data_IF_306010093917
#
_entry.id   IF_306010093917
#
_cell.length_a   1.000
_cell.length_b   1.000
_cell.length_c   1.000
_cell.angle_alpha   90.00
_cell.angle_beta   90.00
_cell.angle_gamma   90.00
#
_symmetry.space_group_name_H-M   'P 1'
#
loop_
_entity.id
_entity.type
_entity.pdbx_description
1 polymer ?
#
# COMPACT_ATOMS: atom_id res chain seq x y z
N UNK A 1 9.71 -6.74 -6.92
CA UNK A 1 9.13 -6.33 -8.22
C UNK A 1 7.78 -5.74 -7.90
N UNK A 2 7.71 -3.93 -8.13
CA UNK A 2 6.51 -3.11 -7.38
C UNK A 2 5.38 -4.09 -8.78
N UNK A 3 4.05 -4.52 -8.01
CA UNK A 3 3.25 -5.14 -8.61
C UNK A 3 1.88 -3.82 -9.34
N UNK A 4 1.81 -4.32 -10.50
CA UNK A 4 1.27 -3.50 -11.18
C UNK A 4 -0.35 -3.18 -10.48
N UNK A 5 -0.87 -2.30 -10.17
CA UNK A 5 -2.21 -2.23 -9.35
C UNK A 5 -2.86 -1.62 -10.57
N UNK A 6 -4.37 -2.06 -10.85
CA UNK A 6 -5.31 -1.43 -11.75
C UNK A 6 -6.32 -0.79 -11.36
N UNK A 7 -6.14 0.79 -11.39
CA UNK A 7 -7.21 1.08 -10.55
C UNK A 7 -8.70 1.23 -11.46
N UNK A 8 -9.65 0.85 -10.63
CA UNK A 8 -10.87 0.34 -11.39
C UNK A 8 -11.39 1.73 -12.51
N UNK A 9 -11.51 1.51 -13.81
CA UNK A 9 -12.03 2.40 -14.17
C UNK A 9 -13.47 2.06 -14.65
N UNK A 10 -14.14 2.25 -12.98
CA UNK A 10 -15.72 1.82 -13.72
C UNK A 10 -16.17 2.92 -14.36
N UNK A 11 -17.42 2.61 -14.67
CA UNK A 11 -18.28 3.54 -15.84
C UNK A 11 -19.08 4.56 -14.47
N UNK A 12 -18.60 4.96 -13.38
CA UNK A 12 -19.24 5.37 -12.22
C UNK A 12 -17.91 7.26 -12.45
N UNK A 13 -18.54 8.41 -12.05
CA UNK A 13 -17.76 9.74 -12.16
C UNK A 13 -16.56 9.74 -11.79
N UNK A 14 -15.77 8.59 -11.20
CA UNK A 14 -14.80 9.09 -10.74
C UNK A 14 -13.42 8.33 -11.92
N UNK A 15 -13.28 9.15 -12.48
CA UNK A 15 -12.11 8.78 -13.48
C UNK A 15 -10.80 8.66 -13.37
N UNK A 16 -10.00 8.02 -12.61
CA UNK A 16 -8.82 7.13 -12.71
C UNK A 16 -8.45 6.66 -11.53
N UNK A 17 -7.05 6.53 -10.65
CA UNK A 17 -6.52 6.68 -9.53
C UNK A 17 -6.30 7.12 -8.49
N UNK A 18 -6.39 6.51 -7.18
CA UNK A 18 -6.29 7.84 -5.88
C UNK A 18 -4.70 8.40 -6.27
N UNK A 19 -3.75 8.39 -6.94
CA UNK A 19 -2.37 8.92 -6.61
C UNK A 19 -2.53 10.29 -7.58
N UNK A 20 -3.77 10.18 -7.88
CA UNK A 20 -4.22 11.72 -9.10
C UNK A 20 -4.36 12.97 -7.75
N UNK A 21 -4.16 13.85 -8.46
CA UNK A 21 -3.66 15.32 -7.38
C UNK A 21 -5.24 16.26 -8.30
N UNK A 22 -5.35 17.08 -7.35
CA UNK A 22 -6.20 18.49 -8.35
C UNK A 22 -7.72 17.72 -8.35
N UNK A 23 -8.47 18.07 -9.69
CA UNK A 23 -9.82 18.13 -9.75
C UNK A 23 -10.34 16.22 -9.47
N UNK A 24 -9.00 15.45 -10.08
CA UNK A 24 -9.59 14.29 -9.94
C UNK A 24 -8.81 13.08 -8.65
N UNK A 25 -8.80 13.96 -7.15
CA UNK A 25 -8.18 13.29 -6.42
C UNK A 25 -9.47 13.16 -5.60
N UNK A 26 -9.14 11.58 -4.85
CA UNK A 26 -10.11 10.69 -4.11
C UNK A 26 -9.60 9.86 -3.08
N UNK A 27 -10.33 9.49 -2.73
CA UNK A 27 -10.04 9.01 -1.52
C UNK A 27 -9.06 6.90 -2.11
N UNK A 28 -8.36 6.50 -1.40
CA UNK A 28 -7.98 5.03 -1.25
C UNK A 28 -8.94 4.32 -0.52
N UNK A 29 -9.58 3.58 -1.38
CA UNK A 29 -10.53 2.85 -1.12
C UNK A 29 -10.31 1.40 -0.75
N UNK A 30 -10.51 0.63 0.50
CA UNK A 30 -9.75 -0.57 0.93
C UNK A 30 -11.13 -1.20 1.43
N UNK A 31 -10.90 -2.65 1.66
CA UNK A 31 -11.42 -3.75 1.63
C UNK A 31 -10.75 -4.79 2.78
N UNK A 32 -11.16 -5.04 3.84
CA UNK A 32 -10.30 -5.79 4.75
C UNK A 32 -11.38 -7.32 5.03
N UNK A 33 -10.43 -8.25 4.55
CA UNK A 33 -10.65 -9.51 4.38
C UNK A 33 -11.00 -10.11 6.05
N UNK A 34 -11.57 -10.04 6.78
CA UNK A 34 -11.40 -10.30 8.30
C UNK A 34 -11.28 -11.17 8.65
N UNK A 35 -11.64 -12.66 8.33
CA UNK A 35 -11.97 -14.14 8.13
C UNK A 35 -10.81 -14.67 8.31
N UNK A 36 -9.84 -13.96 6.45
CA UNK A 36 -8.58 -14.33 6.58
C UNK A 36 -7.58 -14.10 7.11
N UNK A 37 -7.36 -12.61 7.65
CA UNK A 37 -6.48 -12.17 8.24
C UNK A 37 -6.67 -11.97 10.39
N UNK A 38 -7.60 -13.37 10.04
CA UNK A 38 -6.81 -14.07 11.69
C UNK A 38 -5.99 -14.81 11.86
N UNK A 39 -5.30 -15.51 10.50
CA UNK A 39 -4.25 -16.12 10.57
C UNK A 39 -2.95 -15.68 10.65
N UNK A 40 -3.01 -14.48 10.38
CA UNK A 40 -1.96 -13.57 10.36
C UNK A 40 -0.24 -13.65 11.33
N UNK A 41 1.00 -13.98 10.42
CA UNK A 41 2.15 -14.03 11.29
C UNK A 41 2.44 -12.80 11.81
N UNK A 42 2.78 -12.93 12.52
CA UNK A 42 3.84 -11.32 13.44
C UNK A 42 4.20 -10.31 12.63
N UNK A 43 4.94 -10.09 11.61
CA UNK A 43 4.92 -9.46 10.66
C UNK A 43 3.42 -9.09 9.33
N UNK A 44 3.13 -9.55 9.41
CA UNK A 44 1.92 -9.48 8.52
C UNK A 44 0.48 -9.13 9.62
N UNK A 45 0.68 -9.13 11.15
CA UNK A 45 -0.12 -9.02 11.98
C UNK A 45 0.58 -7.25 12.21
N UNK A 46 1.47 -7.11 12.55
CA UNK A 46 2.27 -5.59 12.46
C UNK A 46 1.91 -4.90 11.10
N UNK A 47 1.50 -4.98 10.06
CA UNK A 47 1.53 -4.11 8.72
C UNK A 47 -0.09 -4.19 9.38
N UNK A 48 -1.11 -5.36 9.23
CA UNK A 48 -2.37 -5.19 9.66
C UNK A 48 -3.02 -4.16 10.62
N UNK A 49 -2.17 -3.71 11.56
CA UNK A 49 -2.44 -3.27 12.82
C UNK A 49 -2.30 -1.57 12.15
N UNK A 50 -1.08 -1.54 11.63
CA UNK A 50 -0.48 -0.07 11.15
C UNK A 50 -1.69 0.22 9.53
N UNK A 51 -2.09 -0.24 9.02
CA UNK A 51 -2.98 -0.43 7.95
C UNK A 51 -4.63 0.01 8.64
N UNK A 52 -5.20 -0.54 9.96
CA UNK A 52 -5.78 -0.58 10.70
C UNK A 52 -5.41 0.87 11.64
N UNK A 53 -5.11 1.26 11.76
CA UNK A 53 -4.55 2.55 12.39
C UNK A 53 -4.68 3.76 11.44
N UNK A 54 -3.96 3.36 10.29
CA UNK A 54 -3.82 4.20 8.97
C UNK A 54 -5.17 4.80 8.83
N UNK A 55 -6.18 3.64 8.55
CA UNK A 55 -7.83 3.91 7.95
C UNK A 55 -8.48 4.35 8.80
N UNK A 56 -8.28 5.10 9.73
CA UNK A 56 -9.14 6.16 10.31
C UNK A 56 -8.51 7.43 9.46
N UNK A 57 -7.24 7.69 8.87
CA UNK A 57 -7.20 8.99 8.17
C UNK A 57 -8.68 9.31 7.01
N UNK A 58 -8.72 10.64 6.66
CA UNK A 58 -9.94 11.12 6.28
C UNK A 58 -9.43 10.77 4.20
N UNK A 59 -8.14 10.51 4.26
CA UNK A 59 -7.83 10.03 3.05
C UNK A 59 -8.07 8.62 2.68
N UNK A 60 -8.33 7.64 3.65
CA UNK A 60 -8.41 6.31 3.38
C UNK A 60 -10.34 5.99 3.68
N UNK A 61 -10.77 5.14 2.66
CA UNK A 61 -11.93 4.44 2.90
C UNK A 61 -12.12 3.20 3.24
N UNK A 62 -12.15 2.61 4.52
CA UNK A 62 -11.93 1.22 4.71
C UNK A 62 -13.16 0.76 4.98
N UNK A 63 -13.35 -0.53 4.47
CA UNK A 63 -14.62 -1.77 4.42
C UNK A 63 -13.99 -3.12 5.07
N UNK A 64 -14.87 -3.33 5.90
CA UNK A 64 -14.62 -4.97 6.66
C UNK A 64 -15.24 -6.02 6.00
N UNK A 65 -15.17 -6.72 5.84
CA UNK A 65 -16.16 -8.03 5.80
C UNK A 65 -16.25 -8.88 6.71
N UNK A 66 -15.93 -8.77 8.15
CA UNK A 66 -16.64 -8.64 9.72
C UNK A 66 -15.69 -7.62 10.75
N UNK A 67 -16.50 -7.34 11.97
CA UNK A 67 -16.15 -6.52 12.62
C UNK A 67 -17.18 -5.41 12.64
N UNK A 68 -16.87 -4.43 13.72
CA UNK A 68 -17.66 -3.11 14.26
C UNK A 68 -16.14 -2.24 13.82
N UNK A 69 -15.80 -2.04 13.40
CA UNK A 69 -14.35 -0.84 13.33
C UNK A 69 -14.72 0.25 12.09
N UNK A 70 -14.71 -0.68 11.35
CA UNK A 70 -15.02 0.46 9.75
C UNK A 70 -16.39 -0.36 9.12
N UNK A 71 -16.99 0.70 7.85
CA UNK A 71 -18.52 0.21 7.82
C UNK A 71 -17.93 -1.33 7.74
N UNK A 72 -19.44 -1.56 7.37
CA UNK A 72 -19.51 -3.68 7.40
C UNK A 72 -19.91 -4.01 6.16
N UNK A 73 -19.59 -4.77 5.70
CA UNK A 73 -20.02 -5.50 4.15
C UNK A 73 -20.56 -6.48 4.94
N UNK A 74 -22.04 -6.51 4.70
CA UNK A 74 -22.54 -7.69 4.60
C UNK A 74 -23.18 -8.11 3.48
N UNK A 75 -22.98 -9.36 3.53
CA UNK A 75 -23.46 -10.74 2.82
C UNK A 75 -24.52 -11.14 2.91
N UNK A 76 -25.43 -11.39 2.74
CA UNK A 76 -26.68 -11.90 2.77
C UNK A 76 -26.89 -13.45 2.26
N UNK A 77 -27.76 -14.31 2.40
CA UNK A 77 -27.88 -15.56 2.02
C UNK A 77 -28.66 -15.37 0.72
N UNK A 78 -28.90 -16.49 -0.59
CA UNK A 78 -29.47 -16.40 -1.68
C UNK A 78 -30.09 -17.25 -1.28
N UNK A 79 -31.55 -16.59 -1.52
CA UNK A 79 -32.87 -17.12 -1.47
C UNK A 79 -33.05 -18.07 -2.65
N UNK A 80 -33.53 -19.11 -2.47
CA UNK A 80 -34.33 -20.10 -3.34
C UNK A 80 -34.98 -19.75 -4.53
N UNK A 81 -35.71 -18.81 -4.53
CA UNK A 81 -36.93 -18.15 -5.73
C UNK A 81 -35.68 -17.05 -5.82
N UNK A 82 -35.03 -16.68 -5.58
CA UNK A 82 -33.83 -15.24 -6.34
C UNK A 82 -32.38 -15.66 -6.88
N UNK A 83 -32.26 -15.34 -8.23
CA UNK A 83 -31.20 -15.91 -8.83
C UNK A 83 -30.12 -14.53 -8.37
N UNK A 84 -30.01 -14.01 -7.22
CA UNK A 84 -29.12 -12.97 -6.54
C UNK A 84 -29.04 -13.03 -5.48
N UNK A 85 -27.49 -12.56 -4.69
CA UNK A 85 -27.26 -12.10 -3.14
C UNK A 85 -27.70 -11.07 -2.58
N UNK A 86 -28.47 -10.21 -2.41
CA UNK A 86 -28.15 -8.81 -1.59
C UNK A 86 -26.64 -9.16 -0.74
N UNK A 87 -26.40 -7.95 -0.71
CA UNK A 87 -25.25 -7.34 -0.09
C UNK A 87 -25.53 -5.72 0.19
N UNK A 88 -25.26 -5.48 1.43
CA UNK A 88 -25.13 -3.98 2.03
C UNK A 88 -23.86 -3.56 2.63
N UNK A 89 -23.79 -2.25 2.40
CA UNK A 89 -22.89 -1.84 3.73
C UNK A 89 -23.30 -1.27 3.92
N UNK A 90 -22.81 -1.74 5.71
CA UNK A 90 -23.70 -0.41 6.66
C UNK A 90 -22.57 0.02 7.35
N UNK A 91 -23.34 1.37 7.45
CA UNK A 91 -22.30 2.24 8.43
C UNK A 91 -22.97 3.15 9.07
N UNK A 92 -22.52 3.91 9.99
CA UNK A 92 -23.46 4.28 11.48
C UNK A 92 -24.28 5.48 10.09
N UNK A 93 -23.81 6.16 9.60
CA UNK A 93 -24.59 7.04 9.05
C UNK A 93 -25.41 6.84 7.62
N UNK A 94 -25.23 6.00 7.12
CA UNK A 94 -25.65 5.46 5.56
C UNK A 94 -25.57 3.95 5.24
N UNK A 95 -26.54 3.68 4.89
CA UNK A 95 -26.55 1.70 4.55
C UNK A 95 -26.76 1.97 2.82
N UNK A 96 -26.12 1.60 2.44
CA UNK A 96 -25.91 0.92 0.54
C UNK A 96 -26.00 -0.28 0.46
N UNK A 97 -27.16 -0.49 -0.35
CA UNK A 97 -27.91 -2.15 -0.72
C UNK A 97 -27.43 -1.71 -2.27
N UNK A 98 -27.40 -3.28 -2.52
CA UNK A 98 -26.74 -3.42 -4.31
C UNK A 98 -26.76 -5.05 -4.43
N UNK A 99 -27.17 -5.70 -5.14
CA UNK A 99 -26.87 -7.63 -5.40
C UNK A 99 -26.48 -8.19 -6.64
N UNK A 100 -25.83 -9.21 -5.93
CA UNK A 100 -24.75 -9.84 -7.31
C UNK A 100 -25.67 -10.52 -7.67
N UNK A 101 -25.44 -10.73 -8.80
CA UNK A 101 -26.35 -11.53 -9.85
C UNK A 101 -25.67 -13.09 -9.85
N UNK A 102 -26.18 -14.07 -10.52
CA UNK A 102 -25.86 -15.39 -11.31
C UNK A 102 -24.92 -15.67 -10.28
N UNK A 103 -25.41 -16.01 -8.97
CA UNK A 103 -24.39 -16.47 -7.63
C UNK A 103 -23.86 -17.87 -8.00
N UNK A 104 -24.16 -18.89 -8.68
CA UNK A 104 -23.74 -20.19 -9.28
C UNK A 104 -22.78 -19.82 -10.30
N UNK A 105 -22.57 -18.84 -10.95
CA UNK A 105 -21.70 -18.94 -11.73
C UNK A 105 -20.58 -18.98 -10.69
N UNK A 106 -20.13 -18.46 -9.73
CA UNK A 106 -19.09 -18.58 -8.88
C UNK A 106 -18.93 -19.66 -8.04
N UNK A 107 -20.21 -20.49 -7.98
CA UNK A 107 -19.93 -21.59 -6.98
C UNK A 107 -19.12 -22.96 -8.66
N UNK A 108 -19.68 -22.36 -9.34
CA UNK A 108 -19.06 -23.28 -10.72
C UNK A 108 -17.12 -22.61 -10.53
N UNK A 109 -17.14 -21.71 -10.78
CA UNK A 109 -16.21 -20.80 -10.48
C UNK A 109 -14.95 -21.75 -9.23
N UNK A 110 -15.58 -21.75 -8.06
CA UNK A 110 -14.98 -22.20 -6.83
C UNK A 110 -14.45 -23.80 -6.87
N UNK A 111 -15.60 -24.46 -7.68
CA UNK A 111 -15.32 -26.02 -7.87
C UNK A 111 -14.30 -25.95 -8.65
N UNK A 112 -14.10 -25.02 -10.00
CA UNK A 112 -12.69 -25.35 -10.80
C UNK A 112 -11.38 -25.09 -10.18
N UNK A 113 -11.39 -24.14 -9.11
CA UNK A 113 -10.29 -23.36 -8.38
C UNK A 113 -10.12 -25.03 -7.75
N UNK A 114 -10.95 -25.81 -6.64
CA UNK A 114 -10.56 -26.69 -5.96
C UNK A 114 -9.83 -27.80 -6.81
N UNK A 115 -10.33 -28.42 -7.78
CA UNK A 115 -9.65 -29.57 -8.93
C UNK A 115 -8.43 -29.35 -9.02
N UNK A 116 -7.89 -27.23 -9.02
CA UNK A 116 -6.54 -27.41 -9.30
C UNK A 116 -5.31 -27.41 -7.99
N UNK A 117 -6.48 -27.96 -6.68
CA UNK A 117 -5.28 -27.24 -5.05
C UNK A 117 -5.58 -28.20 -4.56
N UNK A 118 -6.32 -29.83 -4.97
CA UNK A 118 -6.75 -30.87 -4.11
C UNK A 118 -6.75 -30.84 -2.56
N UNK A 119 -7.67 -30.19 -2.64
CA UNK A 119 -8.13 -29.72 -1.35
C UNK A 119 -9.94 -30.55 -1.24
N UNK A 120 -10.59 -30.84 -0.10
CA UNK A 120 -11.91 -31.81 0.20
C UNK A 120 -13.03 -30.31 0.13
N UNK A 121 -14.30 -31.00 0.37
CA UNK A 121 -14.98 -30.53 -0.14
C UNK A 121 -15.60 -29.03 0.42
N UNK A 122 -15.42 -28.69 2.10
CA UNK A 122 -15.62 -28.17 2.90
C UNK A 122 -14.69 -26.63 2.64
N UNK A 123 -14.06 -26.64 1.76
CA UNK A 123 -13.20 -25.77 0.63
C UNK A 123 -14.02 -24.89 -0.02
N UNK A 124 -14.85 -25.58 -0.97
CA UNK A 124 -15.62 -25.19 -2.06
C UNK A 124 -16.54 -24.15 -1.15
N UNK A 125 -17.35 -23.93 -0.72
CA UNK A 125 -18.10 -23.11 0.35
C UNK A 125 -17.42 -21.62 0.90
N UNK A 126 -16.52 -21.96 1.36
CA UNK A 126 -15.25 -20.77 1.88
C UNK A 126 -14.85 -19.95 0.81
N UNK A 127 -14.24 -20.90 -0.62
CA UNK A 127 -13.65 -20.31 -1.79
C UNK A 127 -14.93 -19.55 -2.72
N UNK A 128 -16.46 -20.22 -2.35
CA UNK A 128 -17.33 -19.35 -3.01
C UNK A 128 -17.67 -18.17 -2.15
N UNK A 129 -17.49 -18.32 -0.81
CA UNK A 129 -17.83 -17.01 -0.03
C UNK A 129 -16.53 -15.94 -0.36
N UNK A 130 -15.54 -16.39 -0.63
CA UNK A 130 -14.04 -15.24 -0.84
C UNK A 130 -14.66 -15.15 -2.18
N UNK A 131 -15.09 -15.45 -3.12
CA UNK A 131 -15.56 -15.18 -4.54
C UNK A 131 -16.54 -13.92 -4.69
N UNK A 132 -17.77 -14.29 -3.70
CA UNK A 132 -18.64 -13.21 -3.65
C UNK A 132 -18.27 -11.79 -2.69
N UNK A 133 -17.51 -12.23 -1.72
CA UNK A 133 -16.62 -10.70 -1.52
C UNK A 133 -15.89 -10.07 -2.48
N UNK A 134 -15.28 -10.77 -3.22
CA UNK A 134 -14.20 -10.31 -4.29
C UNK A 134 -15.13 -8.96 -5.19
N UNK A 135 -16.59 -10.12 -5.26
CA UNK A 135 -17.62 -9.38 -6.51
C UNK A 135 -17.99 -8.39 -5.92
N UNK A 136 -18.46 -8.13 -4.75
CA UNK A 136 -19.16 -7.27 -3.64
C UNK A 136 -17.72 -6.27 -3.36
N UNK A 137 -16.68 -6.64 -3.58
CA UNK A 137 -15.51 -4.70 -3.56
C UNK A 137 -15.26 -4.78 -4.80
N UNK A 138 -15.70 -5.58 -5.92
CA UNK A 138 -15.82 -4.58 -7.59
C UNK A 138 -16.60 -4.11 -7.42
N UNK A 139 -17.97 -4.21 -7.32
CA UNK A 139 -19.39 -3.95 -7.27
C UNK A 139 -19.13 -2.16 -6.37
N UNK A 140 -18.52 -2.35 -5.51
CA UNK A 140 -18.41 -1.29 -4.48
C UNK A 140 -17.08 -0.02 -5.21
N UNK A 141 -16.30 -0.67 -6.20
CA UNK A 141 -15.32 0.17 -6.84
C UNK A 141 -14.28 0.28 -5.69
N UNK A 142 -13.94 -0.49 -5.07
CA UNK A 142 -12.65 -0.60 -4.23
C UNK A 142 -11.80 -0.35 -4.55
N UNK A 143 -10.66 0.07 -4.30
CA UNK A 143 -9.10 0.06 -4.90
C UNK A 143 -8.12 -0.80 -4.48
N UNK A 144 -8.40 -1.82 -3.47
CA UNK A 144 -7.82 -2.54 -3.04
C UNK A 144 -8.15 -4.25 -2.24
N UNK A 145 -7.91 -5.13 -2.33
CA UNK A 145 -8.48 -6.30 -1.95
C UNK A 145 -7.16 -6.75 -0.60
N UNK A 146 -7.50 -6.67 0.59
CA UNK A 146 -6.58 -7.22 1.64
C UNK A 146 -7.07 -8.66 2.69
N UNK A 147 -6.36 -9.55 2.20
CA UNK A 147 -6.57 -11.16 2.44
C UNK A 147 -5.21 -11.89 2.78
N UNK A 148 -5.44 -12.37 3.50
CA UNK A 148 -4.55 -13.98 3.75
C UNK A 148 -4.54 -15.31 2.96
N UNK A 149 -6.21 -15.20 2.32
CA UNK A 149 -6.41 -16.03 1.43
C UNK A 149 -5.48 -17.18 0.69
N UNK A 150 -4.76 -18.03 0.75
CA UNK A 150 -3.85 -18.61 0.15
C UNK A 150 -4.90 -18.98 -1.23
N UNK A 151 -5.83 -19.19 -1.61
CA UNK A 151 -6.83 -20.00 -2.56
C UNK A 151 -6.75 -18.72 -3.75
N UNK A 152 -6.97 -17.06 -2.99
CA UNK A 152 -7.15 -15.98 -3.91
C UNK A 152 -5.44 -15.56 -3.84
N UNK A 153 -4.78 -15.81 -3.24
CA UNK A 153 -3.69 -14.91 -3.54
C UNK A 153 -2.38 -15.78 -4.38
N UNK A 154 -2.90 -16.85 -4.84
CA UNK A 154 -2.15 -18.08 -5.81
C UNK A 154 -2.80 -17.90 -6.50
N UNK A 155 -4.12 -17.29 -6.79
CA UNK A 155 -5.05 -17.44 -8.05
C UNK A 155 -5.47 -15.88 -8.72
N UNK A 156 -4.38 -15.25 -8.66
CA UNK A 156 -3.96 -13.65 -8.89
C UNK A 156 -4.58 -13.29 -10.57
N UNK A 157 -4.29 -14.59 -11.35
CA UNK A 157 -3.74 -14.35 -12.81
C UNK A 157 -5.02 -14.48 -13.22
N UNK A 158 -6.36 -15.12 -12.35
CA UNK A 158 -7.36 -15.63 -12.99
C UNK A 158 -8.15 -14.69 -13.70
N UNK A 159 -9.10 -14.68 -14.79
CA UNK A 159 -9.93 -13.29 -15.03
C UNK A 159 -10.79 -12.78 -14.64
N UNK A 160 -11.27 -13.71 -13.67
CA UNK A 160 -12.51 -13.27 -12.76
C UNK A 160 -12.13 -12.11 -11.15
N UNK A 161 -10.68 -12.53 -10.89
CA UNK A 161 -9.99 -12.13 -10.22
C UNK A 161 -8.17 -11.04 -10.75
N UNK A 162 -8.43 -10.73 -11.82
CA UNK A 162 -7.66 -10.21 -12.60
C UNK A 162 -8.38 -8.49 -12.66
N UNK A 163 -7.69 -7.94 -11.89
CA UNK A 163 -7.99 -6.38 -11.70
C UNK A 163 -8.63 -5.82 -10.62
N UNK A 164 -9.40 -6.86 -9.23
CA UNK A 164 -9.23 -6.83 -8.12
C UNK A 164 -8.57 -6.29 -6.71
N UNK A 165 -6.82 -6.56 -7.45
CA UNK A 165 -5.91 -5.82 -6.86
C UNK A 165 -5.78 -6.65 -5.15
N UNK A 166 -5.77 -7.75 -5.15
CA UNK A 166 -5.93 -8.84 -3.67
C UNK A 166 -3.97 -8.92 -3.60
N UNK A 167 -3.79 -8.40 -2.58
CA UNK A 167 -2.60 -7.77 -1.73
C UNK A 167 -2.79 -8.59 -0.14
N UNK A 168 -1.19 -8.99 0.15
CA UNK A 168 -1.73 -8.96 1.66
C UNK A 168 -1.55 -8.06 2.25
N UNK A 169 -1.65 -7.87 3.69
CA UNK A 169 -1.38 -6.48 4.67
C UNK A 169 0.19 -6.42 4.02
N UNK A 170 1.03 -6.71 4.29
CA UNK A 170 2.75 -6.79 4.11
C UNK A 170 3.20 -5.47 2.35
N UNK A 171 1.91 -6.25 1.41
CA UNK A 171 2.09 -6.00 0.38
C UNK A 171 1.37 -3.66 0.17
N UNK A 172 0.17 -4.16 1.15
CA UNK A 172 -0.90 -3.19 1.14
C UNK A 172 -0.10 -1.72 1.60
N UNK A 173 0.08 -2.11 3.16
CA UNK A 173 1.20 -1.06 3.57
C UNK A 173 2.06 -0.45 2.91
N UNK A 174 2.77 -1.09 2.19
CA UNK A 174 3.47 -0.20 1.09
C UNK A 174 3.18 0.80 0.03
N UNK A 175 1.70 0.25 -0.42
CA UNK A 175 1.16 1.05 -1.18
C UNK A 175 0.33 2.22 -0.60
N UNK A 176 -0.17 2.01 0.19
CA UNK A 176 -0.96 2.62 1.91
C UNK A 176 -0.21 3.81 1.93
N UNK A 177 1.30 3.52 2.64
CA UNK A 177 2.11 4.53 2.83
C UNK A 177 2.79 5.31 2.05
N UNK A 178 3.32 5.23 0.08
CA UNK A 178 3.48 5.52 -0.68
C UNK A 178 2.08 6.22 -1.24
N UNK A 179 1.16 6.43 -0.72
CA UNK A 179 -0.01 6.89 -0.95
C UNK A 179 -0.14 8.04 -0.22
N UNK A 180 0.16 8.06 1.59
CA UNK A 180 0.19 9.04 2.00
C UNK A 180 0.74 10.05 1.58
N UNK A 181 2.19 9.77 1.90
CA UNK A 181 3.27 10.73 0.99
C UNK A 181 2.88 11.06 -0.23
N UNK A 182 2.57 10.82 -1.01
CA UNK A 182 2.11 11.24 -2.76
C UNK A 182 0.86 12.49 -1.51
N UNK A 183 0.23 12.18 -0.52
CA UNK A 183 -0.75 13.06 -0.24
C UNK A 183 0.29 14.43 0.89
N UNK A 184 1.41 14.32 0.84
CA UNK A 184 1.97 15.26 1.73
C UNK A 184 1.64 14.72 3.27
N UNK A 185 1.12 13.19 3.27
CA UNK A 185 0.41 12.67 4.99
C UNK A 185 1.68 12.36 5.09
N UNK A 186 2.47 12.71 6.31
CA UNK A 186 3.63 12.07 6.72
C UNK A 186 3.51 11.35 8.70
N UNK A 187 1.65 10.88 8.44
CA UNK A 187 1.13 10.55 9.73
C UNK A 187 1.84 8.86 9.87
N UNK A 188 2.61 8.53 11.21
CA UNK A 188 3.12 7.82 11.70
C UNK A 188 2.06 6.57 12.57
N UNK A 189 1.24 7.51 12.86
CA UNK A 189 0.36 6.55 13.61
C UNK A 189 -1.01 7.57 13.27
N UNK A 190 -2.23 7.09 13.21
CA UNK A 190 -3.31 7.06 13.57
C UNK A 190 -4.11 6.47 14.22
N UNK A 191 -5.62 6.82 14.53
CA UNK A 191 -6.41 6.29 15.30
C UNK A 191 -7.65 7.17 15.81
N UNK A 192 -8.63 6.93 16.58
CA UNK A 192 -9.95 7.36 16.72
C UNK A 192 -9.53 8.71 17.43
N UNK A 193 -8.66 8.41 18.00
CA UNK A 193 -8.36 9.33 19.83
C UNK A 193 -6.88 10.57 19.33
N UNK A 194 -6.66 10.27 18.05
CA UNK A 194 -5.38 11.16 17.75
C UNK A 194 -4.49 10.80 16.06
N UNK A 195 -3.71 11.55 16.23
CA UNK A 195 -3.03 10.72 15.00
C UNK A 195 -1.29 11.71 15.01
N UNK A 196 -0.27 10.64 15.17
CA UNK A 196 1.08 11.24 15.28
C UNK A 196 1.66 12.14 13.79
N UNK A 197 2.18 13.00 13.14
CA UNK A 197 2.08 13.67 12.58
C UNK A 197 3.67 14.08 12.32
N UNK A 198 4.80 14.04 11.36
CA UNK A 198 5.81 14.62 11.78
C UNK A 198 6.14 15.33 9.98
N UNK A 199 7.14 16.25 10.00
CA UNK A 199 7.64 16.90 9.04
C UNK A 199 7.72 16.04 7.95
N UNK A 200 7.93 16.35 6.46
CA UNK A 200 8.15 15.48 5.45
C UNK A 200 9.84 15.42 5.76
N UNK A 201 10.29 16.36 6.12
CA UNK A 201 11.86 16.27 6.33
C UNK A 201 12.72 15.55 7.20
N UNK A 202 11.71 15.46 8.83
CA UNK A 202 11.82 14.42 9.26
C UNK A 202 11.50 12.90 9.48
N UNK A 203 10.81 13.17 8.19
CA UNK A 203 10.47 11.43 8.19
C UNK A 203 10.98 11.11 6.35
N UNK A 204 11.99 11.88 5.79
CA UNK A 204 13.03 11.20 5.03
C UNK A 204 14.32 10.78 5.91
N UNK A 205 14.58 11.80 7.26
CA UNK A 205 15.61 11.44 8.09
C UNK A 205 15.79 10.44 8.54
N UNK A 206 14.58 10.07 9.17
CA UNK A 206 14.09 8.61 10.01
C UNK A 206 14.34 7.63 9.38
N UNK A 207 13.12 7.80 8.11
CA UNK A 207 13.41 6.65 7.08
C UNK A 207 15.22 6.38 6.56
N UNK A 208 16.02 7.08 6.46
CA UNK A 208 17.29 7.08 5.93
C UNK A 208 18.41 6.33 6.90
N UNK A 209 18.19 7.08 8.28
CA UNK A 209 18.42 6.24 9.58
C UNK A 209 18.40 4.72 9.73
N UNK A 210 17.19 4.74 9.27
CA UNK A 210 16.40 2.74 9.70
C UNK A 210 17.28 2.28 8.48
N UNK A 211 17.50 2.50 6.91
CA UNK A 211 18.27 2.06 6.52
C UNK A 211 18.88 2.28 6.13
N UNK A 212 20.10 2.72 6.85
CA UNK A 212 21.15 3.15 7.31
C UNK A 212 22.05 2.81 8.63
N UNK A 213 21.70 1.42 8.79
CA UNK A 213 21.76 1.62 10.70
C UNK A 213 23.14 2.09 11.09
N UNK A 214 23.97 2.30 10.58
CA UNK A 214 25.48 2.23 10.90
C UNK A 214 25.76 4.06 10.51
N UNK A 215 25.10 4.30 9.95
CA UNK A 215 24.93 5.91 9.44
C UNK A 215 25.22 6.83 10.77
N UNK A 216 24.53 6.60 11.88
CA UNK A 216 24.76 7.30 13.10
C UNK A 216 26.28 7.44 13.63
N UNK A 217 26.92 6.04 13.95
CA UNK A 217 27.63 5.65 13.95
C UNK A 217 29.02 6.61 13.33
N UNK A 218 28.77 6.05 11.80
CA UNK A 218 29.96 6.62 11.16
C UNK A 218 29.95 8.65 11.12
N UNK A 219 28.65 9.00 11.20
CA UNK A 219 28.54 10.50 11.32
C UNK A 219 29.10 11.30 12.66
N UNK A 220 28.93 10.20 13.60
CA UNK A 220 29.13 10.48 14.88
C UNK A 220 30.97 10.98 14.38
N UNK A 221 31.58 9.88 14.30
CA UNK A 221 33.28 10.33 13.45
C UNK A 221 33.51 10.65 13.11
N UNK A 222 32.64 11.30 12.22
CA UNK A 222 32.80 12.23 11.50
C UNK A 222 32.93 13.91 12.16
N UNK A 223 32.23 14.42 12.99
CA UNK A 223 32.18 15.09 14.14
C UNK A 223 32.80 15.20 15.26
N UNK A 224 33.56 13.76 15.37
CA UNK A 224 34.71 14.23 16.35
C UNK A 224 36.03 14.40 15.43
N UNK A 225 36.34 13.43 14.73
CA UNK A 225 37.35 13.83 13.43
C UNK A 225 37.33 15.23 13.31
N UNK A 226 36.52 16.11 13.18
CA UNK A 226 35.93 17.29 12.72
C UNK A 226 36.89 18.64 13.97
N UNK A 227 36.92 18.50 15.17
CA UNK A 227 36.88 18.82 16.03
C UNK A 227 38.90 18.60 16.06
N UNK A 228 39.05 17.38 15.57
CA UNK A 228 40.76 17.24 15.71
C UNK A 228 41.50 17.84 14.05
N UNK A 229 40.84 17.75 13.31
CA UNK A 229 41.07 19.05 12.07
C UNK A 229 40.67 19.44 11.79
N UNK A 230 40.91 20.69 10.91
CA UNK A 230 40.81 21.40 10.19
C UNK A 230 39.76 21.31 8.83
N UNK A 231 39.81 19.78 8.71
CA UNK A 231 38.93 19.29 7.51
C UNK A 231 37.67 19.20 7.11
N UNK A 232 36.70 19.70 7.57
CA UNK A 232 35.62 19.95 7.35
C UNK A 232 34.69 18.59 7.11
N UNK A 233 34.99 17.60 7.56
CA UNK A 233 34.98 16.19 7.90
C UNK A 233 33.18 16.22 8.23
N UNK A 234 32.58 17.27 9.20
CA UNK A 234 31.35 16.91 9.26
C UNK A 234 30.91 17.72 8.02
N UNK A 235 30.57 18.31 7.17
CA UNK A 235 30.08 18.86 6.43
C UNK A 235 29.80 17.93 5.07
N UNK A 236 31.02 16.93 4.84
CA UNK A 236 30.82 16.11 4.12
C UNK A 236 29.56 14.61 4.84
N UNK A 237 30.00 14.99 5.84
CA UNK A 237 29.40 13.66 6.44
C UNK A 237 27.73 13.90 6.50
N UNK A 238 27.47 15.07 6.66
CA UNK A 238 25.88 15.58 6.63
C UNK A 238 25.88 15.77 5.34
N UNK A 239 26.40 16.09 3.98
CA UNK A 239 26.32 15.81 2.11
C UNK A 239 25.61 14.66 2.28
N UNK A 240 26.40 13.72 3.15
CA UNK A 240 25.71 12.28 2.87
C UNK A 240 24.72 11.96 3.02
N UNK A 241 23.80 12.55 4.13
CA UNK A 241 22.95 12.43 4.91
C UNK A 241 21.53 12.79 4.04
N UNK A 242 22.26 14.16 3.46
CA UNK A 242 20.62 14.80 2.99
C UNK A 242 20.69 14.37 1.55
N UNK A 243 21.79 13.51 1.20
CA UNK A 243 21.66 13.17 -0.30
C UNK A 243 20.96 12.07 -0.20
N UNK A 244 21.10 10.95 1.09
CA UNK A 244 20.36 9.98 0.95
C UNK A 244 19.23 9.97 1.36
N UNK A 245 18.99 11.27 2.18
CA UNK A 245 17.36 11.36 2.55
C UNK A 245 16.85 11.68 1.45
N UNK A 246 17.09 12.75 0.04
CA UNK A 246 16.55 12.92 -0.79
C UNK A 246 16.51 11.69 -1.93
N UNK A 247 17.27 11.28 -2.19
CA UNK A 247 17.54 9.78 -2.90
C UNK A 247 15.98 8.87 -2.78
N UNK A 248 15.81 8.97 -1.29
CA UNK A 248 14.50 8.32 -0.57
C UNK A 248 13.37 8.82 -0.76
N UNK A 249 13.43 10.56 -1.21
CA UNK A 249 12.08 11.41 -1.65
C UNK A 249 12.12 11.04 -3.19
N UNK A 250 13.28 11.24 -3.94
CA UNK A 250 13.01 11.03 -5.35
C UNK A 250 12.76 9.62 -5.95
N UNK A 251 13.25 8.29 -4.76
CA UNK A 251 12.45 7.03 -5.18
C UNK A 251 10.85 6.90 -4.88
N UNK A 252 10.45 7.51 -4.03
CA UNK A 252 8.99 7.51 -4.05
C UNK A 252 8.55 8.59 -4.79
N UNK A 253 8.75 9.45 -5.56
CA UNK A 253 8.12 10.37 -6.73
C UNK A 253 8.23 9.61 -7.84
N UNK A 254 9.23 8.53 -7.79
CA UNK A 254 9.38 7.36 -8.75
C UNK A 254 7.95 6.61 -9.04
N UNK A 255 8.10 6.37 -7.54
CA UNK A 255 7.08 5.23 -6.78
C UNK A 255 5.62 5.39 -7.43
N UNK A 256 5.49 6.79 -7.18
CA UNK A 256 3.56 7.52 -7.17
C UNK A 256 3.14 7.39 -9.35
N UNK A 257 4.97 7.97 -9.51
CA UNK A 257 4.55 7.52 -11.01
C UNK A 257 4.10 6.00 -11.56
N UNK A 258 4.49 5.36 -10.96
CA UNK A 258 3.51 4.21 -10.96
C UNK A 258 2.41 3.32 -11.30
N UNK A 259 1.70 4.61 -10.53
CA UNK A 259 0.55 4.56 -10.08
C UNK A 259 -0.82 5.41 -10.76
N UNK A 260 -0.20 6.44 -11.44
CA UNK A 260 -0.89 7.10 -12.34
C UNK A 260 -0.84 6.62 -13.97
N UNK A 261 -1.81 7.16 -14.47
CA UNK A 261 -2.08 6.36 -15.92
C UNK A 261 -0.93 7.49 -16.47
N UNK A 262 -0.24 6.51 -17.32
CA UNK A 262 1.16 6.22 -18.16
C UNK A 262 0.71 7.37 -18.96
N UNK A 263 1.29 8.40 -19.46
CA UNK A 263 1.24 9.82 -20.73
C UNK A 263 2.90 9.73 -21.10
N UNK A 264 3.45 10.67 -21.72
CA UNK A 264 5.01 10.90 -21.99
C UNK A 264 5.17 12.06 -20.83
N UNK A 265 4.29 12.70 -20.30
CA UNK A 265 4.58 13.28 -18.86
C UNK A 265 4.97 12.88 -17.45
N UNK A 266 4.40 11.41 -17.61
CA UNK A 266 4.90 10.76 -16.64
C UNK A 266 6.18 10.01 -16.35
N UNK A 267 6.74 9.91 -18.22
CA UNK A 267 7.70 9.09 -18.25
C UNK A 267 8.92 9.75 -17.94
N UNK A 268 8.55 11.54 -18.55
CA UNK A 268 9.61 12.09 -18.61
C UNK A 268 9.67 12.40 -17.00
N UNK A 269 8.63 12.58 -16.15
CA UNK A 269 8.91 12.88 -14.56
C UNK A 269 9.52 11.75 -13.84
N UNK A 270 9.19 10.26 -14.33
CA UNK A 270 9.91 9.12 -14.31
C UNK A 270 11.67 9.32 -13.77
N UNK A 271 11.77 9.56 -15.47
CA UNK A 271 13.45 9.78 -16.15
C UNK A 271 14.26 10.74 -15.19
N UNK A 272 13.14 12.36 -15.10
CA UNK A 272 13.82 13.02 -14.29
C UNK A 272 14.53 12.94 -12.67
N UNK A 273 13.65 11.85 -11.68
CA UNK A 273 13.59 11.43 -10.62
C UNK A 273 14.51 10.93 -10.51
N UNK A 274 14.66 9.64 -11.86
CA UNK A 274 15.56 8.38 -11.75
C UNK A 274 17.23 8.78 -11.93
N UNK A 275 16.97 10.02 -12.93
CA UNK A 275 18.40 10.96 -13.48
C UNK A 275 18.73 11.44 -11.87
N UNK A 276 17.83 12.20 -10.85
CA UNK A 276 18.28 12.67 -9.92
C UNK A 276 18.44 11.88 -8.48
N UNK A 277 17.99 10.72 -8.50
CA UNK A 277 18.25 9.87 -7.68
C UNK A 277 19.89 9.22 -7.69
N UNK A 278 20.43 8.49 -9.28
CA UNK A 278 21.27 8.39 -9.76
C UNK A 278 22.49 9.64 -9.05
N UNK A 279 22.36 10.76 -8.88
CA UNK A 279 23.42 11.47 -9.12
C UNK A 279 23.69 12.20 -7.68
N UNK A 280 22.27 11.67 -7.02
CA UNK A 280 22.52 11.95 -5.22
C UNK A 280 23.61 10.68 -4.79
N UNK A 281 23.21 9.78 -5.28
CA UNK A 281 23.74 8.43 -5.11
C UNK A 281 25.51 8.53 -4.89
N UNK A 282 25.48 8.94 -6.25
CA UNK A 282 26.70 8.74 -6.57
C UNK A 282 27.86 9.97 -6.09
N UNK A 283 26.97 11.25 -5.59
CA UNK A 283 27.77 12.56 -4.99
C UNK A 283 27.61 12.10 -2.85
N UNK A 284 26.96 11.06 -2.82
CA UNK A 284 27.25 10.27 -1.46
C UNK A 284 28.30 9.74 -1.06
N UNK A 285 28.76 8.96 -2.33
CA UNK A 285 29.49 7.76 -2.69
C UNK A 285 30.87 8.58 -2.49
N UNK A 286 30.80 9.72 -3.37
CA UNK A 286 31.83 10.44 -3.66
C UNK A 286 32.97 10.91 -2.36
N UNK A 287 31.31 11.72 -1.97
CA UNK A 287 31.82 12.60 -0.44
C UNK A 287 32.36 11.12 0.68
N UNK A 288 31.67 10.17 0.88
CA UNK A 288 32.03 9.19 1.53
C UNK A 288 33.71 8.51 1.04
N UNK A 289 34.23 8.62 -0.27
CA UNK A 289 35.55 8.42 -0.80
C UNK A 289 36.38 9.67 -0.10
N UNK A 290 36.22 11.05 -0.14
CA UNK A 290 36.82 11.95 0.14
C UNK A 290 36.86 11.83 1.76
N UNK A 291 35.65 11.25 2.47
CA UNK A 291 36.43 11.31 3.84
C UNK A 291 37.40 10.27 4.41
N UNK A 292 37.07 8.98 3.42
CA UNK A 292 37.96 7.81 3.64
C UNK A 292 39.48 8.67 3.47
N UNK A 293 39.78 9.73 2.07
CA UNK A 293 40.96 9.62 1.73
C UNK A 293 41.44 10.45 2.99
N UNK A 294 40.81 11.46 3.15
CA UNK A 294 41.26 12.23 4.53
C UNK A 294 41.89 11.72 5.65
N UNK A 295 41.27 10.36 6.26
CA UNK A 295 41.14 9.36 7.79
C UNK A 295 42.64 8.88 7.28
N UNK A 296 42.63 8.53 5.98
CA UNK A 296 43.81 7.37 5.61
C UNK A 296 44.67 8.07 5.22
N UNK A 297 45.12 9.50 5.00
CA UNK A 297 46.64 10.36 4.33
C UNK A 297 46.82 10.49 5.03
#
# INVERSE_FOLDING_TARGET
>A
MIRRITWGSSNFKEDGGPFLRGKNERLLKITLHNQSLTSAQEKELEALNAIIELAYLPEIAAVETEGKTFPFLEVGIQSEQSNFIPVSVISPKKETKFSISNPNQFLEFAKSLIHQNKNGDNDIQKIYRDLILIEAHRRLNQDLFITLSPILLNNKSCSLLKNTNILTPLETIKVLGLFLRSRDNYTIKGGLYGKYIIDRGSFYRILMRHRLNNMWRYFSACVEADKMSTDKLIYLGQSILIRCARALEARDSIGCQFYVPQSGSTRDITMYHFDYLTLLLSGAIDAQARIAHRVYK
#
